data_IF_523189654801
#
_entry.id   IF_523189654801
#
_cell.length_a   1.000
_cell.length_b   1.000
_cell.length_c   1.000
_cell.angle_alpha   90.00
_cell.angle_beta   90.00
_cell.angle_gamma   90.00
#
_symmetry.space_group_name_H-M   'P 1'
#
loop_
_entity.id
_entity.type
_entity.pdbx_description
1 polymer ?
#
# COMPACT_ATOMS: atom_id res chain seq x y z
N UNK A 1 -11.39 -34.23 -23.88
CA UNK A 1 -11.78 -32.90 -23.92
C UNK A 1 -10.53 -32.58 -22.19
N UNK A 2 -9.99 -31.12 -22.54
CA UNK A 2 -8.98 -31.01 -21.25
C UNK A 2 -10.05 -30.08 -20.12
N UNK A 3 -9.69 -30.67 -18.95
CA UNK A 3 -10.00 -30.14 -17.47
C UNK A 3 -9.78 -28.23 -17.76
N UNK A 4 -11.19 -27.58 -17.62
CA UNK A 4 -10.84 -26.69 -17.33
C UNK A 4 -11.39 -25.73 -16.12
N UNK A 5 -11.41 -24.98 -15.33
CA UNK A 5 -12.02 -24.34 -13.96
C UNK A 5 -13.04 -23.63 -14.79
N UNK A 6 -14.32 -23.30 -14.04
CA UNK A 6 -15.10 -22.63 -14.39
C UNK A 6 -14.64 -21.03 -14.17
N UNK A 7 -15.51 -20.30 -15.53
CA UNK A 7 -15.02 -18.58 -15.66
C UNK A 7 -15.09 -18.48 -14.06
N UNK A 8 -14.58 -17.77 -13.53
CA UNK A 8 -14.31 -16.49 -12.12
C UNK A 8 -15.48 -15.60 -12.20
N UNK A 9 -16.17 -16.10 -11.09
CA UNK A 9 -17.95 -15.33 -10.75
C UNK A 9 -17.59 -14.00 -10.80
N UNK A 10 -16.62 -13.06 -11.74
CA UNK A 10 -16.69 -11.68 -11.69
C UNK A 10 -16.05 -10.86 -10.40
N UNK A 11 -16.45 -9.30 -10.47
CA UNK A 11 -16.15 -8.99 -8.70
C UNK A 11 -17.31 -8.81 -8.10
N UNK A 12 -17.49 -9.33 -6.83
CA UNK A 12 -18.34 -9.17 -5.87
C UNK A 12 -18.87 -7.57 -5.40
N UNK A 13 -20.13 -6.99 -4.71
CA UNK A 13 -20.34 -5.65 -4.82
C UNK A 13 -19.43 -4.90 -3.79
N UNK A 14 -18.91 -5.80 -2.33
CA UNK A 14 -17.85 -4.85 -1.74
C UNK A 14 -16.83 -4.84 -2.88
N UNK A 15 -16.48 -5.71 -3.51
CA UNK A 15 -15.21 -5.39 -4.61
C UNK A 15 -15.42 -4.52 -5.42
N UNK A 16 -16.26 -3.80 -6.18
CA UNK A 16 -17.06 -2.92 -6.94
C UNK A 16 -16.88 -1.59 -5.89
N UNK A 17 -17.28 -1.77 -4.64
CA UNK A 17 -17.43 -0.63 -3.72
C UNK A 17 -16.26 -0.39 -3.10
N UNK A 18 -15.20 -0.98 -3.08
CA UNK A 18 -13.80 -0.69 -2.71
C UNK A 18 -12.73 -0.13 -4.05
N UNK A 19 -12.98 -1.00 -4.83
CA UNK A 19 -12.60 0.33 -6.19
C UNK A 19 -13.11 1.29 -6.31
N UNK A 20 -14.20 1.99 -6.49
CA UNK A 20 -14.88 3.02 -5.97
C UNK A 20 -14.22 3.86 -5.22
N UNK A 21 -13.99 3.28 -3.91
CA UNK A 21 -13.39 4.23 -2.90
C UNK A 21 -11.62 4.46 -2.89
N UNK A 22 -10.96 3.40 -3.57
CA UNK A 22 -9.73 3.67 -4.28
C UNK A 22 -9.54 4.24 -4.73
N UNK A 23 -10.34 4.67 -5.98
CA UNK A 23 -10.58 5.64 -6.94
C UNK A 23 -10.91 7.05 -6.39
N UNK A 24 -11.74 7.42 -5.56
CA UNK A 24 -11.50 8.50 -4.61
C UNK A 24 -10.68 9.00 -3.87
N UNK A 25 -9.86 7.77 -3.60
CA UNK A 25 -8.89 8.30 -2.07
C UNK A 25 -9.08 7.90 -1.13
N UNK A 26 -10.34 7.14 -0.99
CA UNK A 26 -11.13 6.94 0.06
C UNK A 26 -9.80 5.76 0.81
N UNK A 27 -9.29 4.70 0.03
CA UNK A 27 -8.58 3.75 0.32
C UNK A 27 -7.22 3.66 -0.88
N UNK A 28 -6.61 2.99 0.23
CA UNK A 28 -4.99 2.81 -0.69
C UNK A 28 -5.43 1.17 -1.26
N UNK A 29 -4.07 1.00 -1.77
CA UNK A 29 -4.50 -0.50 -2.65
C UNK A 29 -4.20 -1.46 -1.92
N UNK A 30 -3.65 -1.56 -0.64
CA UNK A 30 -3.64 -2.02 0.14
C UNK A 30 -4.94 -3.18 0.49
N UNK A 31 -4.49 -4.69 0.33
CA UNK A 31 -6.00 -5.69 0.56
C UNK A 31 -6.59 -5.93 1.92
N UNK A 32 -5.36 -5.78 2.96
CA UNK A 32 -5.70 -5.33 4.26
C UNK A 32 -5.93 -3.89 5.20
N UNK A 33 -5.76 -2.84 3.88
CA UNK A 33 -6.20 -1.64 4.16
C UNK A 33 -7.82 -1.57 5.60
N UNK A 34 -7.51 -1.42 6.46
CA UNK A 34 -8.84 -0.63 7.68
C UNK A 34 -9.55 0.49 6.90
N UNK A 35 -8.49 1.46 6.53
CA UNK A 35 -9.29 2.63 6.40
C UNK A 35 -9.73 3.14 4.99
N UNK A 36 -11.32 3.54 5.53
CA UNK A 36 -12.40 3.84 4.37
C UNK A 36 -13.61 3.64 4.90
N UNK A 37 -14.54 4.39 4.01
CA UNK A 37 -15.72 4.18 4.83
C UNK A 37 -16.10 2.81 5.05
N UNK A 38 -17.30 2.45 6.18
CA UNK A 38 -17.71 1.72 6.68
C UNK A 38 -19.15 1.55 6.93
N UNK A 39 -19.96 0.49 7.11
CA UNK A 39 -21.20 0.47 7.60
C UNK A 39 -21.52 1.39 8.84
N UNK A 40 -20.28 0.95 9.86
CA UNK A 40 -20.46 1.42 11.24
C UNK A 40 -20.18 2.74 11.51
N UNK A 41 -19.31 2.70 10.16
CA UNK A 41 -18.53 4.56 10.41
C UNK A 41 -18.31 5.03 8.57
N UNK A 42 -19.25 5.07 8.29
CA UNK A 42 -19.78 5.56 6.81
C UNK A 42 -19.04 7.18 6.46
N UNK A 43 -18.43 7.87 7.34
CA UNK A 43 -17.44 9.21 7.56
C UNK A 43 -16.64 9.48 8.18
N UNK A 44 -15.55 8.54 7.95
CA UNK A 44 -14.55 8.43 9.18
C UNK A 44 -13.84 10.08 9.24
N UNK A 45 -13.95 10.18 10.46
CA UNK A 45 -13.14 12.02 10.75
C UNK A 45 -11.88 11.82 10.30
N UNK A 46 -10.93 10.81 9.71
CA UNK A 46 -9.70 10.66 9.13
C UNK A 46 -9.63 11.44 8.18
N UNK A 47 -10.88 11.59 7.25
CA UNK A 47 -11.02 12.42 6.31
C UNK A 47 -11.19 13.66 6.49
N UNK A 48 -11.68 14.13 7.22
CA UNK A 48 -11.57 15.72 7.83
C UNK A 48 -9.60 16.22 7.73
N UNK A 49 -8.82 15.58 7.84
CA UNK A 49 -7.79 16.57 7.60
C UNK A 49 -7.18 15.91 6.45
N UNK A 50 -7.02 16.32 5.24
CA UNK A 50 -6.02 15.90 4.66
C UNK A 50 -4.64 15.63 4.57
N UNK A 51 -4.01 16.16 5.32
CA UNK A 51 -2.36 16.08 5.91
C UNK A 51 -2.99 14.82 6.93
N UNK A 52 -3.23 14.39 7.18
CA UNK A 52 -3.39 13.39 8.18
C UNK A 52 -2.43 12.12 7.29
N UNK A 53 -1.20 11.63 8.63
CA UNK A 53 -0.75 10.20 8.20
C UNK A 53 -1.52 9.13 7.57
N UNK A 54 -2.59 9.11 8.19
CA UNK A 54 -3.58 7.93 7.79
C UNK A 54 -4.47 7.92 6.14
N UNK A 55 -4.71 9.25 6.01
CA UNK A 55 -5.23 9.14 4.57
C UNK A 55 -4.09 9.78 3.33
N UNK A 56 -3.11 10.29 4.12
CA UNK A 56 -1.58 10.16 2.73
C UNK A 56 -1.60 9.15 1.96
N UNK A 57 -1.53 9.10 0.80
CA UNK A 57 -0.66 7.79 -0.40
C UNK A 57 0.34 8.18 -0.90
N UNK A 58 1.00 7.35 -1.33
CA UNK A 58 2.21 7.12 -1.79
C UNK A 58 2.38 5.99 -2.61
N UNK A 59 3.60 6.40 -3.64
CA UNK A 59 3.68 5.52 -3.99
C UNK A 59 5.23 4.34 -4.19
N UNK A 60 5.34 3.73 -4.69
CA UNK A 60 6.98 2.98 -4.64
C UNK A 60 7.15 3.23 -6.22
N UNK A 61 8.65 4.34 -5.87
CA UNK A 61 9.40 3.67 -6.83
C UNK A 61 10.72 3.11 -7.18
N UNK A 62 10.81 3.64 -8.85
CA UNK A 62 12.12 2.56 -9.52
C UNK A 62 13.29 2.95 -8.83
N UNK A 63 14.50 1.99 -8.78
CA UNK A 63 15.50 2.30 -8.40
C UNK A 63 16.42 3.20 -9.22
N UNK A 64 17.16 4.44 -9.12
CA UNK A 64 18.04 5.42 -9.79
C UNK A 64 16.61 6.09 -10.76
N UNK A 65 15.83 6.53 -9.81
CA UNK A 65 14.71 7.81 -10.63
C UNK A 65 13.64 7.39 -9.77
N UNK A 66 12.56 8.69 -9.92
CA UNK A 66 11.79 9.18 -9.51
C UNK A 66 10.33 8.61 -10.18
N UNK A 67 10.35 7.47 -11.18
CA UNK A 67 9.22 6.76 -11.73
C UNK A 67 8.68 5.63 -11.01
N UNK A 68 7.44 5.75 -10.88
CA UNK A 68 6.41 4.93 -10.52
C UNK A 68 6.81 3.16 -10.50
N UNK A 69 7.05 2.18 -9.78
CA UNK A 69 6.84 1.08 -10.38
C UNK A 69 5.78 -0.07 -10.65
N UNK A 70 4.98 0.61 -10.32
CA UNK A 70 3.87 0.17 -10.42
C UNK A 70 2.18 1.55 -10.17
N UNK A 71 1.05 1.40 -10.63
CA UNK A 71 0.17 2.80 -10.41
C UNK A 71 -0.89 2.32 -8.74
N UNK A 72 -0.16 1.78 -7.90
CA UNK A 72 -0.79 1.62 -6.67
C UNK A 72 -0.24 2.57 -5.89
N UNK A 73 -1.00 2.80 -4.54
CA UNK A 73 -1.07 3.55 -4.35
C UNK A 73 -1.37 3.20 -2.48
N UNK A 74 -0.01 3.45 -1.65
CA UNK A 74 -0.64 2.75 -0.30
C UNK A 74 -0.30 4.28 0.85
N UNK A 75 -1.48 3.96 1.66
CA UNK A 75 -1.05 4.57 2.97
C UNK A 75 0.55 4.16 3.66
N UNK A 76 0.97 5.12 4.47
CA UNK A 76 3.10 4.93 4.63
C UNK A 76 2.29 3.50 6.09
N UNK A 77 1.91 4.04 6.65
CA UNK A 77 1.21 2.43 7.60
C UNK A 77 1.29 1.55 7.21
N UNK A 78 0.60 0.92 6.25
CA UNK A 78 -0.17 0.04 5.40
C UNK A 78 0.83 -0.72 4.48
N UNK A 79 1.48 0.22 3.45
CA UNK A 79 2.81 -0.13 3.45
C UNK A 79 4.05 -0.96 3.89
N UNK A 80 4.55 -0.20 5.77
CA UNK A 80 5.20 -0.81 6.62
C UNK A 80 4.87 -2.14 7.15
N UNK A 81 3.36 -2.34 7.15
CA UNK A 81 2.49 -3.30 7.56
C UNK A 81 2.62 -4.36 6.92
N UNK A 82 2.09 -4.21 5.39
CA UNK A 82 2.50 -5.36 4.37
C UNK A 82 4.08 -6.05 4.13
N UNK A 83 4.86 -5.09 4.28
CA UNK A 83 6.13 -5.21 4.13
C UNK A 83 6.70 -6.08 5.28
N UNK A 84 6.69 -5.51 6.97
CA UNK A 84 6.70 -6.50 7.78
C UNK A 84 6.01 -7.64 8.02
N UNK A 85 4.95 -7.97 7.52
CA UNK A 85 4.21 -9.43 7.07
C UNK A 85 4.84 -10.15 6.11
N UNK A 86 5.12 -9.41 4.98
CA UNK A 86 5.84 -10.70 3.54
C UNK A 86 7.09 -10.74 4.46
N UNK A 87 8.14 -10.37 4.96
CA UNK A 87 9.37 -11.27 6.16
C UNK A 87 10.47 -11.03 4.79
N UNK A 88 10.27 -9.81 3.82
CA UNK A 88 11.26 -9.43 3.52
C UNK A 88 12.73 -8.80 4.36
N UNK A 89 12.88 -9.43 5.25
CA UNK A 89 13.73 -8.95 6.20
C UNK A 89 14.86 -9.43 6.17
N UNK A 90 16.13 -8.95 6.04
CA UNK A 90 17.31 -8.73 5.73
C UNK A 90 18.29 -9.27 4.90
N UNK A 91 17.69 -10.63 3.86
CA UNK A 91 18.44 -11.41 3.10
C UNK A 91 18.36 -11.15 1.50
N UNK A 92 17.29 -10.23 1.42
CA UNK A 92 16.85 -9.99 -0.18
C UNK A 92 17.27 -8.54 -0.41
N UNK A 93 17.56 -7.98 0.42
CA UNK A 93 17.78 -6.34 0.38
C UNK A 93 19.37 -6.29 -0.57
N UNK A 94 19.45 -5.74 -1.88
CA UNK A 94 20.60 -5.70 -2.14
C UNK A 94 21.72 -4.93 -1.23
N UNK A 95 22.68 -5.01 -0.83
CA UNK A 95 23.65 -4.54 0.08
C UNK A 95 23.27 -3.10 0.33
N UNK A 96 22.77 -2.28 1.31
CA UNK A 96 22.86 -0.93 1.34
C UNK A 96 24.01 0.02 0.99
N UNK A 97 23.57 0.21 -0.24
CA UNK A 97 24.46 1.19 -0.85
C UNK A 97 23.78 2.56 0.25
N UNK A 98 25.42 3.30 0.97
CA UNK A 98 25.01 3.85 2.06
C UNK A 98 24.07 5.24 2.21
N UNK A 99 23.05 5.08 1.24
CA UNK A 99 22.19 6.24 1.42
C UNK A 99 21.00 5.68 2.07
N UNK A 100 21.29 6.59 3.35
CA UNK A 100 20.22 6.54 4.12
C UNK A 100 18.86 7.20 3.87
N UNK A 101 18.48 7.69 2.64
CA UNK A 101 17.77 8.57 2.08
C UNK A 101 16.35 7.47 2.19
N UNK A 102 16.30 6.36 1.56
CA UNK A 102 15.46 5.59 1.21
C UNK A 102 15.19 4.50 1.70
N UNK A 103 14.24 3.50 1.88
CA UNK A 103 13.87 2.28 2.23
C UNK A 103 13.40 1.55 1.32
N UNK A 104 13.97 0.07 0.82
CA UNK A 104 13.34 -0.47 -0.22
C UNK A 104 12.29 -1.63 0.20
N UNK A 105 11.00 -1.45 -0.79
CA UNK A 105 10.26 -1.91 -0.25
C UNK A 105 9.85 -2.69 -1.55
N UNK A 106 8.36 -3.85 -1.62
CA UNK A 106 7.88 -4.71 -2.26
C UNK A 106 6.35 -4.18 -2.10
N UNK A 107 5.76 -4.02 -3.44
CA UNK A 107 3.97 -3.96 -3.39
C UNK A 107 3.59 -4.63 -3.28
N UNK A 108 2.24 -4.34 -2.14
CA UNK A 108 1.95 -5.68 -1.69
C UNK A 108 0.90 -6.11 -2.92
N UNK A 109 0.39 -4.89 -3.95
CA UNK A 109 -0.66 -5.91 -4.72
C UNK A 109 -0.54 -6.64 -6.03
N UNK A 110 0.95 -6.34 -6.74
CA UNK A 110 1.89 -6.81 -7.68
C UNK A 110 3.05 -7.34 -7.43
N UNK A 111 3.86 -6.99 -6.08
CA UNK A 111 4.96 -7.57 -5.95
C UNK A 111 6.25 -7.24 -6.63
N UNK A 112 5.98 -5.90 -6.80
CA UNK A 112 6.83 -5.16 -8.01
C UNK A 112 7.77 -4.66 -6.36
N UNK A 113 9.50 -4.53 -6.99
CA UNK A 113 10.29 -4.05 -5.74
C UNK A 113 10.67 -2.76 -6.58
N UNK A 114 10.71 -1.88 -5.68
CA UNK A 114 11.35 -0.19 -5.67
C UNK A 114 11.96 0.02 -4.13
N UNK A 115 11.65 1.60 -3.95
CA UNK A 115 12.17 2.05 -2.74
C UNK A 115 10.88 3.37 -2.47
N UNK A 116 10.87 3.33 -1.45
CA UNK A 116 10.35 4.75 -0.82
C UNK A 116 10.85 5.96 0.13
N UNK A 117 10.94 7.21 0.15
CA UNK A 117 11.72 8.08 0.79
C UNK A 117 11.48 7.53 2.30
N UNK A 118 13.21 7.64 2.69
CA UNK A 118 12.99 6.84 4.71
C UNK A 118 11.78 7.85 5.60
N UNK A 119 11.75 8.97 5.24
CA UNK A 119 10.91 9.96 5.79
C UNK A 119 9.23 9.37 5.63
N UNK A 120 8.90 8.96 4.50
CA UNK A 120 7.62 8.21 4.36
C UNK A 120 7.53 6.63 5.37
N UNK A 121 8.87 5.93 5.39
CA UNK A 121 8.67 4.60 6.16
C UNK A 121 8.58 4.94 7.43
N UNK A 122 9.36 5.93 7.80
CA UNK A 122 9.34 6.37 9.63
C UNK A 122 7.99 6.99 9.64
N UNK A 123 7.54 7.72 8.76
CA UNK A 123 6.26 7.95 9.31
C UNK A 123 5.07 7.31 9.16
N UNK A 124 5.01 6.20 8.57
CA UNK A 124 4.25 4.55 8.45
C UNK A 124 4.71 4.35 9.54
N UNK A 125 5.77 3.66 9.74
CA UNK A 125 6.47 2.85 11.23
C UNK A 125 5.89 3.60 12.38
N UNK A 126 5.52 4.81 12.86
CA UNK A 126 5.35 5.63 13.42
C UNK A 126 3.63 5.40 13.95
N UNK A 127 3.33 5.78 12.70
CA UNK A 127 1.70 5.66 12.85
C UNK A 127 1.30 4.07 13.21
N UNK A 128 1.69 3.15 13.48
CA UNK A 128 1.62 1.73 13.67
C UNK A 128 2.37 1.27 15.18
N UNK A 129 3.37 2.51 15.82
CA UNK A 129 3.46 2.05 17.34
C UNK A 129 2.61 2.87 18.53
N UNK A 130 1.07 3.30 17.71
CA UNK A 130 0.31 3.83 18.61
C UNK A 130 -0.70 2.90 19.50
#
# INVERSE_FOLDING_TARGET
REWAPPPAPGPTLRQRVEARERKAGLRCDDTSCGIGPSDEDPFPEVFNDPNSPSVKRVEILKYGGDEAVCGHLFHPACLVSADRCAGWGEKVRPSQGSDEEYEVVSCPACRGIGKVPMEVWEEGAKTLLV
#
